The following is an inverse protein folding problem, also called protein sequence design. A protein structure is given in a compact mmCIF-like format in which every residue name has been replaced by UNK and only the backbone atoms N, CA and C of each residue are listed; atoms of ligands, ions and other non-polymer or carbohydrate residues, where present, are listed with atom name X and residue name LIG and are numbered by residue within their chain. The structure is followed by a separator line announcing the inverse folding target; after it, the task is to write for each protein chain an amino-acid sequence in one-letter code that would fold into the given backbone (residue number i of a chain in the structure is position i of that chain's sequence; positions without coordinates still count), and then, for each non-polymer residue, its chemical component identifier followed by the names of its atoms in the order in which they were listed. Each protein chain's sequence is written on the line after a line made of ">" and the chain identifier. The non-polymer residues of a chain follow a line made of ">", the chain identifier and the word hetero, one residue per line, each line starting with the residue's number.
data_IF_562224188326
#
_entry.id   IF_562224188326
#
_cell.length_a   1.000
_cell.length_b   1.000
_cell.length_c   1.000
_cell.angle_alpha   90.00
_cell.angle_beta   90.00
_cell.angle_gamma   90.00
#
_symmetry.space_group_name_H-M   'P 1'
#
loop_
_entity.id
_entity.type
_entity.pdbx_description
1 polymer ?
#
# COMPACT_ATOMS: atom_id res chain seq x y z
N UNK A 1 7.21 -30.22 14.22
CA UNK A 1 6.33 -30.13 13.07
C UNK A 1 4.88 -30.44 13.85
N UNK A 2 3.80 -28.75 13.83
CA UNK A 2 2.59 -29.02 13.84
C UNK A 2 1.92 -29.63 13.00
N UNK A 3 1.36 -30.55 12.83
CA UNK A 3 0.20 -31.27 11.97
C UNK A 3 -1.01 -30.36 11.35
N UNK A 4 -0.43 -29.90 10.19
CA UNK A 4 -1.53 -28.82 9.78
C UNK A 4 -2.67 -30.12 9.62
N UNK A 5 -3.43 -29.71 10.30
CA UNK A 5 -4.59 -30.43 9.67
C UNK A 5 -5.51 -29.80 8.63
N UNK A 6 -6.17 -30.85 7.83
CA UNK A 6 -6.64 -30.21 6.45
C UNK A 6 -8.11 -29.79 6.36
N UNK A 7 -8.04 -28.32 5.78
CA UNK A 7 -9.03 -27.46 5.46
C UNK A 7 -10.34 -28.80 5.05
N UNK A 8 -11.52 -28.52 6.17
CA UNK A 8 -12.51 -29.12 6.19
C UNK A 8 -14.09 -28.08 5.63
N UNK A 9 -14.16 -28.96 3.84
CA UNK A 9 -15.21 -28.33 3.37
C UNK A 9 -16.75 -28.27 3.48
N UNK A 10 -16.78 -29.38 4.25
CA UNK A 10 -17.56 -29.39 5.41
C UNK A 10 -17.87 -28.25 5.95
N UNK A 11 -16.95 -27.91 6.97
CA UNK A 11 -17.26 -26.63 8.24
C UNK A 11 -15.88 -25.56 7.37
N UNK A 12 -15.78 -25.26 5.93
CA UNK A 12 -15.75 -23.98 6.07
C UNK A 12 -15.43 -22.47 6.80
N UNK A 13 -15.96 -22.21 7.63
CA UNK A 13 -16.14 -21.23 8.58
C UNK A 13 -14.83 -21.64 9.09
N UNK A 14 -15.02 -22.62 10.11
CA UNK A 14 -14.42 -23.25 11.34
C UNK A 14 -12.85 -23.33 10.91
N UNK A 15 -12.71 -23.75 9.64
CA UNK A 15 -11.29 -23.96 9.04
C UNK A 15 -10.91 -22.38 9.21
N UNK A 16 -11.63 -21.40 8.29
CA UNK A 16 -10.99 -20.04 8.45
C UNK A 16 -10.82 -19.46 9.37
N UNK A 17 -11.73 -19.49 10.14
CA UNK A 17 -11.19 -19.21 11.84
C UNK A 17 -10.18 -19.43 12.23
N UNK A 18 -9.60 -20.60 11.95
CA UNK A 18 -8.36 -21.82 12.83
C UNK A 18 -7.23 -21.16 11.67
N UNK A 19 -7.39 -20.72 10.50
CA UNK A 19 -6.29 -20.70 9.71
C UNK A 19 -5.63 -18.99 10.13
N UNK A 20 -6.96 -17.80 9.63
CA UNK A 20 -6.99 -16.40 9.90
C UNK A 20 -7.09 -15.51 11.25
N UNK A 21 -7.54 -16.55 12.31
CA UNK A 21 -7.94 -15.90 13.52
C UNK A 21 -9.11 -15.62 13.96
N UNK A 22 -9.65 -15.57 15.03
CA UNK A 22 -10.85 -15.55 15.16
C UNK A 22 -11.67 -13.94 15.23
N UNK A 23 -10.52 -13.17 15.17
CA UNK A 23 -11.45 -11.62 15.11
C UNK A 23 -10.76 -10.58 14.85
N UNK A 24 -9.80 -10.53 14.32
CA UNK A 24 -8.89 -9.18 13.34
C UNK A 24 -9.35 -9.22 11.66
N UNK A 25 -10.02 -10.44 11.17
CA UNK A 25 -10.19 -11.10 10.15
C UNK A 25 -11.54 -11.17 10.13
N UNK A 26 -12.88 -10.90 10.36
CA UNK A 26 -13.77 -11.29 10.35
C UNK A 26 -13.99 -10.96 9.08
N UNK A 27 -13.94 -9.80 8.44
CA UNK A 27 -14.39 -9.32 7.31
C UNK A 27 -14.06 -10.26 6.02
N UNK A 28 -12.91 -10.52 6.15
CA UNK A 28 -11.92 -11.50 5.02
C UNK A 28 -12.70 -13.06 5.46
N UNK A 29 -12.90 -13.41 6.30
CA UNK A 29 -13.69 -15.00 6.57
C UNK A 29 -14.91 -14.97 6.22
N UNK A 30 -15.76 -13.97 6.53
CA UNK A 30 -16.90 -13.93 5.90
C UNK A 30 -16.96 -13.86 4.25
N UNK A 31 -16.32 -13.05 3.58
CA UNK A 31 -15.79 -12.90 2.25
C UNK A 31 -15.18 -14.79 1.50
N UNK A 32 -14.44 -14.56 2.29
CA UNK A 32 -13.90 -16.20 1.69
C UNK A 32 -14.98 -17.33 2.17
N UNK A 33 -15.16 -17.61 3.03
CA UNK A 33 -16.63 -18.15 3.46
C UNK A 33 -17.90 -18.31 2.38
N UNK A 34 -18.67 -17.82 1.91
CA UNK A 34 -19.20 -17.01 1.01
C UNK A 34 -19.11 -17.97 -0.45
N UNK A 35 -17.71 -17.66 -0.97
CA UNK A 35 -17.19 -18.12 -1.99
C UNK A 35 -16.59 -19.00 -1.79
N UNK A 36 -16.21 -19.62 -1.08
CA UNK A 36 -15.52 -20.85 -0.95
C UNK A 36 -17.11 -22.22 -0.81
N UNK A 37 -17.87 -21.38 -0.30
CA UNK A 37 -19.61 -22.78 -0.26
C UNK A 37 -19.92 -22.49 -1.69
N UNK A 38 -19.95 -21.07 -2.12
CA UNK A 38 -20.03 -21.20 -3.83
C UNK A 38 -19.40 -22.26 -4.90
N UNK A 39 -17.92 -22.02 -4.49
CA UNK A 39 -17.15 -23.28 -5.48
C UNK A 39 -17.44 -24.35 -4.88
N UNK A 40 -17.84 -24.73 -3.40
CA UNK A 40 -18.05 -26.54 -3.23
C UNK A 40 -19.42 -26.39 -3.99
N UNK A 41 -20.80 -26.01 -4.37
CA UNK A 41 -21.60 -26.26 -5.08
C UNK A 41 -21.11 -26.07 -6.49
N UNK A 42 -20.25 -25.18 -7.17
CA UNK A 42 -20.35 -25.26 -8.59
C UNK A 42 -19.29 -26.14 -9.21
N UNK A 43 -18.47 -26.69 -8.00
CA UNK A 43 -17.75 -28.06 -8.43
C UNK A 43 -18.35 -29.75 -8.11
N UNK A 44 -19.62 -29.42 -7.21
CA UNK A 44 -20.43 -30.49 -7.14
C UNK A 44 -19.67 -31.50 -6.60
N UNK A 45 -18.66 -32.09 -7.11
CA UNK A 45 -17.77 -33.43 -6.68
C UNK A 45 -16.75 -33.46 -5.57
N UNK A 46 -16.83 -33.83 -4.15
CA UNK A 46 -15.89 -33.87 -3.14
C UNK A 46 -14.48 -33.72 -3.74
N UNK A 47 -13.99 -34.47 -4.65
CA UNK A 47 -13.01 -35.23 -5.10
C UNK A 47 -12.51 -34.06 -6.72
N UNK A 48 -13.38 -33.01 -6.84
CA UNK A 48 -13.25 -32.22 -7.93
C UNK A 48 -12.50 -30.59 -6.51
N UNK A 49 -12.92 -30.67 -5.65
CA UNK A 49 -12.63 -29.60 -4.28
C UNK A 49 -10.84 -29.15 -4.47
N UNK A 50 -10.07 -28.27 -4.33
CA UNK A 50 -8.98 -28.17 -4.16
C UNK A 50 -8.77 -28.19 -2.62
N UNK A 51 -7.41 -29.26 -2.69
CA UNK A 51 -6.61 -29.51 -1.20
C UNK A 51 -6.09 -28.56 -0.42
N UNK A 52 -6.77 -27.65 0.21
CA UNK A 52 -6.35 -26.75 0.46
C UNK A 52 -5.26 -27.35 1.39
N UNK A 53 -3.94 -26.80 1.63
CA UNK A 53 -2.94 -26.64 2.73
C UNK A 53 -2.97 -26.22 3.74
N UNK A 54 -3.00 -24.56 3.43
CA UNK A 54 -3.15 -23.57 4.40
C UNK A 54 -3.83 -21.73 3.73
N UNK A 55 -4.65 -21.34 4.70
CA UNK A 55 -4.85 -20.08 4.37
C UNK A 55 -3.89 -19.17 5.66
N UNK A 56 -3.14 -18.19 5.07
CA UNK A 56 -2.80 -17.25 6.50
C UNK A 56 -2.70 -15.84 5.26
N UNK A 57 -2.56 -14.29 5.98
CA UNK A 57 -2.41 -13.45 5.53
C UNK A 57 -0.97 -13.22 5.15
N UNK A 58 -0.01 -13.17 4.69
CA UNK A 58 1.37 -12.69 4.44
C UNK A 58 0.96 -11.41 3.66
N UNK A 59 1.72 -10.22 4.53
CA UNK A 59 2.39 -8.48 3.68
C UNK A 59 1.17 -7.95 3.60
N UNK A 60 -0.09 -8.18 4.21
CA UNK A 60 -1.12 -7.75 3.94
C UNK A 60 -2.06 -8.21 2.42
N UNK A 61 -1.72 -9.34 1.84
CA UNK A 61 -2.29 -10.06 1.02
C UNK A 61 -2.95 -11.57 1.59
N UNK A 62 -3.62 -11.72 0.70
CA UNK A 62 -4.39 -13.18 1.57
C UNK A 62 -3.84 -14.70 0.62
N UNK A 63 -2.98 -15.56 1.40
CA UNK A 63 -2.62 -16.80 0.47
C UNK A 63 -3.51 -17.67 0.79
N UNK A 64 -3.67 -18.02 -0.39
CA UNK A 64 -4.50 -19.60 -0.21
C UNK A 64 -3.57 -20.46 -1.42
N UNK A 65 -2.45 -21.55 -0.54
CA UNK A 65 -1.89 -22.39 -0.44
C UNK A 65 -2.80 -24.08 -0.92
N UNK A 66 -2.36 -25.07 -1.92
CA UNK A 66 -2.98 -25.96 -2.16
C UNK A 66 -1.98 -27.51 -1.96
N UNK A 67 -2.30 -28.59 -1.86
CA UNK A 67 -1.50 -29.59 -2.25
C UNK A 67 -1.92 -30.29 -3.07
N UNK A 68 -0.53 -30.90 -3.66
CA UNK A 68 -0.96 -31.14 -5.40
C UNK A 68 -1.40 -30.47 -6.56
N UNK A 69 -1.66 -31.06 -7.49
CA UNK A 69 -1.74 -30.28 -8.88
C UNK A 69 -3.20 -30.27 -8.86
N UNK A 70 -3.99 -29.07 -8.90
CA UNK A 70 -5.25 -28.70 -9.36
C UNK A 70 -6.07 -28.76 -10.29
N UNK A 71 -7.27 -28.71 -10.63
CA UNK A 71 -7.66 -28.86 -11.90
C UNK A 71 -7.82 -27.30 -12.32
N UNK A 72 -7.53 -27.02 -13.47
CA UNK A 72 -7.35 -25.20 -13.86
C UNK A 72 -8.59 -24.07 -13.59
N UNK A 73 -9.75 -24.95 -13.62
CA UNK A 73 -11.10 -24.77 -12.47
C UNK A 73 -11.42 -24.05 -11.43
N UNK A 74 -10.39 -25.02 -10.64
CA UNK A 74 -10.80 -24.65 -9.15
C UNK A 74 -9.43 -23.51 -8.88
N UNK A 75 -8.27 -23.70 -9.71
CA UNK A 75 -6.90 -22.93 -9.59
C UNK A 75 -7.55 -21.27 -9.27
N UNK A 76 -8.54 -20.83 -11.05
CA UNK A 76 -9.40 -20.17 -11.36
C UNK A 76 -9.63 -19.30 -10.44
N UNK A 77 -10.81 -20.24 -9.81
CA UNK A 77 -11.19 -20.18 -9.14
C UNK A 77 -11.09 -19.20 -7.34
N UNK A 78 -10.01 -20.25 -7.08
CA UNK A 78 -9.29 -19.78 -5.73
C UNK A 78 -8.57 -18.14 -6.29
N UNK A 79 -8.37 -17.95 -7.24
CA UNK A 79 -7.19 -16.70 -7.86
C UNK A 79 -8.84 -15.65 -8.08
N UNK A 80 -9.53 -15.81 -8.26
CA UNK A 80 -10.80 -15.15 -7.74
C UNK A 80 -11.18 -14.55 -6.68
N UNK A 81 -11.39 -15.65 -5.36
CA UNK A 81 -11.48 -15.59 -3.73
C UNK A 81 -10.68 -14.70 -3.89
N UNK A 82 -9.04 -14.45 -3.98
CA UNK A 82 -7.80 -13.94 -3.36
C UNK A 82 -8.03 -12.44 -4.14
N UNK A 83 -8.02 -12.25 -5.59
CA UNK A 83 -8.23 -10.77 -6.37
C UNK A 83 -9.79 -10.36 -5.44
N UNK A 84 -10.37 -11.03 -5.73
CA UNK A 84 -11.63 -10.15 -4.49
C UNK A 84 -11.89 -9.69 -3.21
N UNK A 85 -10.95 -10.91 -2.10
CA UNK A 85 -11.13 -10.46 -0.84
C UNK A 85 -9.74 -9.55 -0.29
N UNK A 86 -8.93 -9.09 -1.43
CA UNK A 86 -7.92 -8.44 -1.13
C UNK A 86 -8.07 -6.87 -1.74
N UNK A 87 -9.31 -6.89 -1.83
CA UNK A 87 -9.91 -5.19 -2.26
C UNK A 87 -11.42 -4.96 -0.87
N UNK A 88 -11.01 -6.10 0.14
CA UNK A 88 -12.25 -5.73 1.51
C UNK A 88 -11.19 -5.86 2.64
N UNK A 89 -12.14 -5.09 3.63
CA UNK A 89 -11.41 -4.53 4.91
C UNK A 89 -10.86 -6.01 5.63
N UNK A 90 -10.32 -6.29 5.91
CA UNK A 90 -10.23 -7.54 6.95
C UNK A 90 -11.11 -7.53 7.64
N UNK A 91 -11.02 -6.41 8.63
CA UNK A 91 -11.64 -6.83 9.98
C UNK A 91 -13.40 -6.52 9.75
N UNK A 92 -13.96 -5.79 8.46
CA UNK A 92 -15.43 -5.09 8.62
C UNK A 92 -16.44 -5.72 6.97
N UNK A 93 -15.13 -6.71 5.82
CA UNK A 93 -15.56 -6.59 4.79
C UNK A 93 -15.93 -5.55 3.72
N UNK A 94 -15.62 -3.85 4.08
CA UNK A 94 -15.82 -2.82 3.47
C UNK A 94 -14.48 -2.98 2.62
N UNK A 95 -15.08 -2.32 1.43
CA UNK A 95 -13.60 -1.75 0.36
C UNK A 95 -12.21 -0.85 1.07
N UNK A 96 -11.30 -1.85 0.89
CA UNK A 96 -9.99 -1.44 0.82
C UNK A 96 -9.17 -1.63 0.35
N UNK A 97 -7.85 -0.70 0.51
CA UNK A 97 -6.92 -1.18 0.14
C UNK A 97 -5.62 -1.74 0.97
N UNK A 98 -4.38 -2.27 0.43
CA UNK A 98 -3.27 -2.66 1.81
C UNK A 98 -2.59 -1.34 1.99
N UNK A 99 -2.81 -1.66 3.28
CA UNK A 99 -2.05 0.14 3.82
C UNK A 99 -0.95 -0.94 4.78
N UNK A 100 0.11 0.22 4.42
CA UNK A 100 1.25 -0.02 5.91
C UNK A 100 0.64 0.28 6.89
N UNK A 101 0.90 -0.11 8.01
CA UNK A 101 0.72 0.15 9.90
C UNK A 101 1.58 -0.24 10.43
N UNK A 102 2.43 0.58 10.70
CA UNK A 102 3.29 0.29 12.00
C UNK A 102 4.64 -0.42 10.73
N UNK A 103 4.77 -1.82 11.50
CA UNK A 103 5.82 -2.96 10.78
C UNK A 103 4.79 -3.76 9.89
N UNK A 104 3.65 -3.76 10.14
CA UNK A 104 2.87 -4.77 8.92
C UNK A 104 1.91 -3.90 8.14
N UNK A 105 1.75 -4.77 6.86
CA UNK A 105 0.83 -4.15 5.53
C UNK A 105 -0.60 -5.09 6.17
N UNK A 106 -1.48 -4.17 5.99
CA UNK A 106 -3.30 -4.25 6.14
C UNK A 106 -4.02 -3.85 5.31
N UNK A 107 -4.96 -4.59 5.04
CA UNK A 107 -5.85 -4.11 3.96
C UNK A 107 -6.94 -3.74 5.05
N UNK A 108 -7.33 -2.36 5.46
CA UNK A 108 -8.44 -1.78 6.40
C UNK A 108 -9.62 -0.61 5.50
N UNK A 109 -10.65 -0.43 5.70
CA UNK A 109 -11.22 0.65 5.44
C UNK A 109 -10.90 1.87 6.58
N UNK A 110 -11.23 3.20 5.82
CA UNK A 110 -10.89 4.34 6.98
C UNK A 110 -11.33 4.29 8.46
N UNK A 111 -12.59 3.82 8.31
CA UNK A 111 -13.08 3.56 10.07
C UNK A 111 -12.30 2.43 10.36
N UNK A 112 -12.25 1.17 10.10
CA UNK A 112 -11.11 0.56 10.70
C UNK A 112 -9.76 0.67 11.10
N UNK A 113 -8.91 1.20 10.05
CA UNK A 113 -7.72 1.81 10.15
C UNK A 113 -7.53 2.88 11.53
N UNK A 114 -8.46 3.71 11.34
CA UNK A 114 -8.52 4.69 12.67
C UNK A 114 -8.85 4.31 14.03
N UNK A 115 -9.83 2.73 13.90
CA UNK A 115 -9.83 2.04 15.39
C UNK A 115 -8.40 1.24 15.78
N UNK A 116 -7.72 0.48 14.91
CA UNK A 116 -6.26 0.71 15.03
C UNK A 116 -5.22 1.28 15.37
N UNK A 117 -5.44 2.43 14.92
CA UNK A 117 -4.50 3.81 15.13
C UNK A 117 -4.97 3.97 16.73
N UNK A 118 -6.27 4.21 17.11
CA UNK A 118 -6.51 4.59 18.40
C UNK A 118 -6.42 3.26 19.26
N UNK A 119 -5.90 2.11 19.03
CA UNK A 119 -5.77 0.82 20.25
C UNK A 119 -4.63 1.52 21.32
N UNK A 120 -4.96 1.64 22.48
CA UNK A 120 -3.52 2.33 23.10
C UNK A 120 -2.37 1.26 23.52
N UNK A 121 -3.41 -0.28 23.53
CA UNK A 121 -2.52 -1.26 23.75
C UNK A 121 -1.41 -1.53 22.44
N UNK A 122 -1.49 -0.83 21.28
CA UNK A 122 -0.25 -0.54 20.55
C UNK A 122 0.45 0.29 20.55
N UNK A 123 0.37 1.05 21.04
CA UNK A 123 1.34 2.31 21.29
C UNK A 123 3.27 2.30 21.08
N UNK A 124 3.25 0.72 21.04
CA UNK A 124 4.85 0.06 21.12
C UNK A 124 5.12 -0.20 19.87
N UNK A 125 4.12 -0.61 18.56
CA UNK A 125 4.51 -0.51 17.24
C UNK A 125 4.94 0.28 16.41
N UNK A 126 5.85 1.39 16.73
CA UNK A 126 6.00 2.37 15.81
C UNK A 126 5.63 3.27 15.22
N UNK A 127 4.38 3.12 15.43
CA UNK A 127 3.15 4.06 15.36
C UNK A 127 2.74 5.12 15.95
N UNK A 128 2.78 4.98 17.36
CA UNK A 128 4.15 5.69 18.01
C UNK A 128 4.75 6.79 17.91
N UNK A 129 4.22 8.23 17.63
CA UNK A 129 4.90 9.37 17.33
C UNK A 129 6.58 9.27 16.56
N UNK A 130 6.20 9.35 15.03
CA UNK A 130 6.56 10.80 14.12
C UNK A 130 5.99 11.57 14.68
N UNK A 131 5.13 11.63 15.86
CA UNK A 131 4.50 13.54 16.11
C UNK A 131 5.28 14.23 15.30
N UNK A 132 6.72 14.19 15.11
CA UNK A 132 7.36 15.46 15.29
C UNK A 132 8.47 14.60 13.95
N UNK A 133 8.85 15.04 12.89
CA UNK A 133 9.63 15.24 11.85
C UNK A 133 10.49 16.38 11.84
N UNK A 134 12.08 16.64 12.26
CA UNK A 134 12.84 18.03 11.94
C UNK A 134 13.84 17.29 11.16
N UNK A 135 13.67 17.85 9.67
CA UNK A 135 14.24 17.45 8.34
C UNK A 135 16.21 17.37 8.76
N UNK A 136 16.16 18.48 9.23
CA UNK A 136 17.56 18.90 9.49
C UNK A 136 18.26 18.35 10.61
N UNK A 137 17.78 17.37 12.20
CA UNK A 137 18.21 16.58 12.49
C UNK A 137 18.20 15.53 12.27
N UNK A 138 17.33 14.72 11.11
CA UNK A 138 17.20 13.09 10.80
C UNK A 138 18.18 13.07 9.61
N UNK A 139 18.25 13.98 8.75
CA UNK A 139 18.88 14.28 7.73
C UNK A 139 19.42 15.77 7.00
N UNK A 140 20.93 15.79 7.65
CA UNK A 140 21.34 16.44 8.03
C UNK A 140 22.03 16.96 6.38
N UNK A 141 22.55 15.95 5.73
CA UNK A 141 23.22 16.21 4.05
C UNK A 141 21.81 16.39 3.10
N UNK A 142 20.62 16.44 3.69
CA UNK A 142 19.62 16.73 2.86
C UNK A 142 19.44 18.52 3.25
N UNK A 143 19.90 19.09 4.48
CA UNK A 143 19.46 20.79 4.24
C UNK A 143 20.94 21.56 3.89
N UNK A 144 20.60 22.93 4.76
CA UNK A 144 22.27 24.27 4.36
C UNK A 144 22.55 23.14 5.84
N UNK A 145 24.10 23.54 6.01
CA UNK A 145 24.75 23.54 6.68
C UNK A 145 24.73 24.39 8.22
N UNK A 146 23.55 25.69 8.08
CA UNK A 146 23.14 26.90 8.45
C UNK A 146 21.81 26.42 8.73
N UNK A 147 21.55 25.24 8.79
CA UNK A 147 19.75 25.04 8.76
C UNK A 147 19.92 24.40 10.55
N UNK A 148 19.59 24.94 11.36
CA UNK A 148 19.46 23.94 12.91
C UNK A 148 18.35 23.35 12.77
N UNK A 149 16.99 23.81 12.62
CA UNK A 149 15.38 22.80 12.64
C UNK A 149 14.92 23.15 10.98
N UNK A 150 14.38 21.83 10.66
CA UNK A 150 13.55 21.94 9.64
C UNK A 150 12.10 21.05 9.50
N UNK A 151 10.87 21.77 10.32
CA UNK A 151 10.12 21.22 10.38
C UNK A 151 9.26 21.42 9.49
N UNK A 152 8.38 19.92 9.16
CA UNK A 152 7.39 20.40 7.44
C UNK A 152 6.32 20.87 8.28
N UNK A 153 5.36 21.85 7.57
CA UNK A 153 4.24 22.82 8.31
C UNK A 153 3.13 21.95 7.60
N UNK A 154 3.09 20.52 7.49
CA UNK A 154 2.28 19.58 6.37
C UNK A 154 1.03 18.80 7.70
N UNK A 155 0.22 17.98 7.09
CA UNK A 155 -0.85 17.21 8.14
C UNK A 155 -0.18 15.65 8.41
N UNK A 156 -0.18 15.48 9.66
CA UNK A 156 0.61 14.76 10.28
C UNK A 156 0.45 13.26 9.39
N UNK A 157 -0.91 12.70 9.02
CA UNK A 157 -1.33 11.71 8.05
C UNK A 157 -0.24 11.63 7.01
N UNK A 158 0.45 12.72 6.40
CA UNK A 158 1.44 12.81 5.70
C UNK A 158 3.43 12.78 5.93
N UNK A 159 3.43 12.38 7.07
CA UNK A 159 4.40 12.29 7.98
C UNK A 159 5.39 11.29 7.82
N UNK A 160 4.95 10.27 6.91
CA UNK A 160 5.30 8.68 6.79
C UNK A 160 6.14 9.09 5.59
N UNK A 161 4.67 9.24 4.97
CA UNK A 161 5.32 9.41 3.36
C UNK A 161 6.33 10.39 2.91
N UNK A 162 6.41 11.22 3.31
CA UNK A 162 7.43 12.82 3.45
C UNK A 162 8.84 11.98 4.41
N UNK A 163 8.69 11.23 4.97
CA UNK A 163 10.04 10.42 6.00
C UNK A 163 10.53 9.36 4.65
N UNK A 164 9.59 8.51 4.37
CA UNK A 164 9.94 7.62 2.92
C UNK A 164 10.66 8.64 2.14
N UNK A 165 9.78 9.53 1.47
CA UNK A 165 10.76 10.52 0.13
C UNK A 165 12.21 10.95 0.79
N UNK A 166 12.37 11.31 1.77
CA UNK A 166 13.67 11.75 2.50
C UNK A 166 14.55 11.13 2.38
N UNK A 167 14.44 9.55 3.01
CA UNK A 167 14.97 8.48 2.72
C UNK A 167 15.60 8.11 1.01
N UNK A 168 14.62 8.52 0.38
CA UNK A 168 14.74 7.87 -1.10
C UNK A 168 15.68 9.12 -1.97
N UNK A 169 15.44 10.26 -1.57
CA UNK A 169 16.00 11.18 -2.14
C UNK A 169 17.93 11.19 -1.26
N UNK A 170 17.82 10.86 0.13
CA UNK A 170 19.19 10.85 0.89
C UNK A 170 19.78 9.53 0.07
N UNK A 171 19.23 8.60 -0.55
CA UNK A 171 19.99 7.21 -1.28
C UNK A 171 20.26 7.92 -2.85
N UNK A 172 19.41 8.23 -2.87
CA UNK A 172 19.69 8.77 -4.71
C UNK A 172 21.04 9.62 -4.61
N UNK A 173 21.22 10.98 -4.00
CA UNK A 173 22.30 11.15 -3.56
C UNK A 173 23.53 10.64 -3.59
N UNK A 174 23.52 9.62 -2.84
CA UNK A 174 24.49 8.87 -2.70
C UNK A 174 24.48 7.77 -3.60
N UNK A 175 23.68 7.26 -4.40
CA UNK A 175 24.21 6.19 -5.44
C UNK A 175 24.50 6.85 -7.01
N UNK A 176 24.53 8.15 -6.77
CA UNK A 176 24.74 9.00 -8.00
C UNK A 176 26.52 10.27 -7.50
N UNK A 177 27.28 9.18 -6.41
CA UNK A 177 28.36 9.71 -5.97
C UNK A 177 27.98 11.48 -5.80
N UNK A 178 27.10 12.63 -5.31
CA UNK A 178 26.83 13.81 -5.39
C UNK A 178 27.68 14.31 -4.05
N UNK A 179 28.34 15.46 -4.30
CA UNK A 179 28.98 15.90 -2.60
C UNK A 179 27.53 16.36 -1.95
N UNK A 180 27.83 16.39 -0.35
CA UNK A 180 26.66 16.44 0.32
C UNK A 180 26.85 18.08 0.35
N UNK A 181 25.42 18.38 0.10
CA UNK A 181 24.80 19.93 -0.29
C UNK A 181 24.33 19.82 -1.45
N UNK A 182 24.40 19.35 -2.70
CA UNK A 182 24.24 19.28 -3.83
C UNK A 182 22.83 19.32 -3.76
N UNK A 183 22.02 18.48 -3.52
CA UNK A 183 20.52 18.61 -2.93
C UNK A 183 20.32 19.55 -1.44
N UNK A 184 19.56 20.34 -0.95
CA UNK A 184 19.53 21.13 0.10
C UNK A 184 17.84 21.54 -0.72
N UNK A 185 17.03 20.87 0.77
CA UNK A 185 15.53 21.23 0.96
C UNK A 185 15.40 22.44 2.00
N UNK A 186 15.00 23.35 1.33
CA UNK A 186 14.75 24.51 2.33
C UNK A 186 13.67 24.82 2.83
N UNK A 187 12.54 24.16 2.60
CA UNK A 187 11.06 24.17 2.91
C UNK A 187 10.40 22.48 2.41
N UNK A 188 9.26 22.33 3.11
CA UNK A 188 8.25 21.87 3.17
C UNK A 188 6.93 22.18 3.69
N UNK A 189 6.35 22.26 2.44
CA UNK A 189 4.63 22.73 2.82
C UNK A 189 3.62 22.08 2.02
N UNK A 190 1.96 22.27 2.31
CA UNK A 190 1.22 21.58 1.92
C UNK A 190 0.90 22.45 0.67
N UNK A 191 0.50 21.99 -0.74
CA UNK A 191 -0.05 23.25 -1.76
C UNK A 191 -0.84 22.33 -2.73
N UNK A 192 -2.12 23.00 -2.68
CA UNK A 192 -3.04 22.00 -3.70
C UNK A 192 -3.46 20.70 -3.57
N UNK A 193 -3.42 20.07 -2.06
CA UNK A 193 -3.69 19.05 -1.29
C UNK A 193 -2.58 17.82 -2.05
N UNK A 194 -1.71 17.88 -1.96
CA UNK A 194 -0.46 17.25 -1.67
C UNK A 194 0.88 18.47 -1.08
N UNK A 195 1.55 17.11 -0.71
CA UNK A 195 3.22 17.80 -0.13
C UNK A 195 3.79 18.59 -1.35
N UNK A 196 4.36 19.93 -1.08
CA UNK A 196 5.66 20.37 -1.91
C UNK A 196 6.88 20.17 -1.48
N UNK A 197 8.08 19.86 -1.70
CA UNK A 197 9.15 20.31 -0.91
C UNK A 197 9.90 21.34 -1.74
N UNK A 198 10.32 22.65 -1.67
CA UNK A 198 11.09 23.77 -2.29
C UNK A 198 12.65 23.06 -1.52
N UNK A 199 13.36 24.21 -2.29
CA UNK A 199 15.37 23.95 -2.52
C UNK A 199 15.61 25.24 -2.21
N UNK A 200 17.11 24.84 -1.77
CA UNK A 200 18.08 26.06 -1.89
C UNK A 200 19.05 25.73 -3.24
N UNK A 201 19.09 24.17 -3.66
CA UNK A 201 19.51 23.61 -4.42
C UNK A 201 18.81 22.57 -4.65
N UNK A 202 18.80 21.99 -6.06
CA UNK A 202 17.75 21.10 -6.66
C UNK A 202 18.57 20.12 -7.57
N UNK A 203 18.78 18.95 -7.38
CA UNK A 203 19.16 17.95 -8.90
C UNK A 203 18.16 16.98 -9.20
N UNK A 204 18.59 16.82 -10.21
CA UNK A 204 17.31 15.47 -10.90
C UNK A 204 17.20 14.19 -10.45
N UNK A 205 18.67 14.06 -10.02
CA UNK A 205 18.45 12.84 -9.04
C UNK A 205 17.62 12.72 -7.99
N UNK A 206 16.77 13.42 -7.81
CA UNK A 206 15.60 13.15 -6.85
C UNK A 206 14.10 13.64 -6.78
N UNK A 207 14.10 13.89 -8.18
CA UNK A 207 12.68 13.55 -8.86
C UNK A 207 11.85 12.80 -9.08
N UNK A 208 12.31 11.43 -8.87
CA UNK A 208 11.20 10.04 -8.97
C UNK A 208 10.53 10.17 -7.27
N UNK A 209 11.66 10.47 -6.44
CA UNK A 209 11.45 10.58 -5.21
C UNK A 209 10.27 11.50 -4.65
N UNK A 210 10.50 12.98 -5.01
CA UNK A 210 9.72 13.76 -4.96
C UNK A 210 8.27 13.75 -5.60
N UNK A 211 8.15 12.86 -7.26
CA UNK A 211 7.53 12.80 -7.75
C UNK A 211 6.38 11.90 -6.99
N UNK A 212 7.09 10.57 -6.42
CA UNK A 212 6.28 9.69 -5.50
C UNK A 212 5.40 10.38 -4.89
N UNK A 213 6.18 11.41 -4.27
CA UNK A 213 5.61 12.24 -2.75
C UNK A 213 4.26 12.81 -2.89
N UNK A 214 4.52 13.52 -4.33
CA UNK A 214 3.44 14.38 -4.81
C UNK A 214 2.07 13.02 -5.00
N UNK A 215 2.19 12.04 -5.47
CA UNK A 215 1.42 11.00 -5.67
C UNK A 215 0.83 10.41 -4.66
N UNK A 216 1.90 10.10 -3.38
CA UNK A 216 1.24 9.23 -2.49
C UNK A 216 0.39 10.53 -1.73
N UNK A 217 1.09 11.94 -1.33
CA UNK A 217 0.24 12.77 -0.55
C UNK A 217 -1.10 13.36 -1.49
N UNK A 218 -1.26 12.51 -3.03
CA UNK A 218 -2.54 12.88 -3.39
C UNK A 218 -3.53 11.76 -3.35
N UNK A 219 -3.14 10.73 -2.67
CA UNK A 219 -4.36 9.84 -2.41
C UNK A 219 -4.11 8.84 -0.76
N UNK A 220 -3.13 9.73 0.13
CA UNK A 220 -3.03 9.47 1.74
C UNK A 220 -3.46 11.01 2.58
N UNK A 221 -4.78 10.61 3.24
CA UNK A 221 -5.46 11.54 4.15
C UNK A 221 -4.81 12.04 5.03
N UNK A 222 -4.27 13.70 4.84
CA UNK A 222 -3.93 14.21 5.60
C UNK A 222 -3.63 14.20 7.63
N UNK A 223 -4.68 13.95 7.76
CA UNK A 223 -5.26 13.86 9.60
C UNK A 223 -4.21 12.66 9.80
N UNK A 224 -4.95 11.03 9.23
CA UNK A 224 -4.39 10.00 9.75
C UNK A 224 -3.75 9.15 9.06
N UNK A 225 -3.23 9.57 7.79
CA UNK A 225 -2.38 8.80 7.10
C UNK A 225 -3.09 7.52 5.95
N UNK A 226 -4.64 7.37 6.21
CA UNK A 226 -5.48 6.14 5.02
C UNK A 226 -5.58 6.78 3.91
N UNK A 227 -5.23 5.64 3.08
CA UNK A 227 -5.61 5.75 1.68
C UNK A 227 -6.88 5.50 1.28
N UNK A 228 -6.68 6.24 -0.29
CA UNK A 228 -8.12 5.73 -1.35
C UNK A 228 -9.63 6.30 -1.36
N UNK A 229 -9.59 7.28 -0.18
CA UNK A 229 -11.05 7.20 0.41
C UNK A 229 -11.35 8.76 0.72
N UNK A 230 -10.48 9.23 0.05
CA UNK A 230 -10.42 11.11 0.08
C UNK A 230 -11.70 12.36 -0.26
N UNK A 231 -12.33 12.61 0.34
CA UNK A 231 -12.72 13.81 -0.07
C UNK A 231 -12.02 15.26 0.10
N UNK A 232 -12.59 15.78 -1.31
CA UNK A 232 -12.29 17.67 -0.99
C UNK A 232 -13.06 17.69 -0.47
N UNK A 233 -13.06 18.64 1.09
CA UNK A 233 -13.82 19.15 1.90
C UNK A 233 -14.18 20.64 1.41
N UNK A 234 -15.25 20.85 1.96
CA UNK A 234 -15.63 22.36 1.58
C UNK A 234 -14.70 23.79 2.14
N UNK A 235 -13.55 23.32 2.83
CA UNK A 235 -12.95 24.01 4.21
C UNK A 235 -11.47 23.69 3.89
N UNK A 236 -11.03 23.52 2.83
CA UNK A 236 -9.98 23.59 2.58
C UNK A 236 -9.24 22.52 1.07
N UNK A 237 -7.73 22.99 0.86
CA UNK A 237 -7.09 21.89 -0.30
C UNK A 237 -6.62 21.02 0.25
N UNK A 238 -7.08 20.30 1.56
CA UNK A 238 -6.25 19.28 2.22
C UNK A 238 -7.32 17.93 2.15
N UNK A 239 -6.82 17.01 1.87
CA UNK A 239 -7.52 15.74 1.44
C UNK A 239 -7.89 14.61 2.74
N UNK A 240 -8.99 14.72 2.99
CA UNK A 240 -9.42 13.77 4.44
C UNK A 240 -9.91 12.73 3.93
N UNK A 241 -9.82 11.67 4.87
CA UNK A 241 -10.97 10.18 4.51
C UNK A 241 -12.65 10.32 4.99
N UNK A 242 -12.98 9.79 4.42
CA UNK A 242 -14.82 10.08 5.02
C UNK A 242 -14.64 9.85 6.85
N UNK A 243 -13.99 9.47 7.10
CA UNK A 243 -13.64 9.06 8.85
C UNK A 243 -13.32 10.38 9.21
N UNK A 244 -11.99 11.07 8.97
CA UNK A 244 -11.36 12.23 9.34
C UNK A 244 -12.22 13.14 9.07
N UNK A 245 -13.30 13.40 7.53
CA UNK A 245 -13.61 14.18 7.35
C UNK A 245 -14.97 14.61 8.26
N UNK A 246 -15.81 13.43 8.88
CA UNK A 246 -17.04 13.03 9.32
C UNK A 246 -16.78 13.38 11.08
N UNK A 247 -15.33 14.00 11.40
CA UNK A 247 -15.05 14.33 12.80
C UNK A 247 -15.15 15.70 13.26
N UNK A 248 -15.36 16.29 12.55
CA UNK A 248 -15.15 17.95 12.75
C UNK A 248 -13.54 18.60 13.18
N UNK A 249 -13.08 17.74 12.38
CA UNK A 249 -11.65 18.18 12.40
C UNK A 249 -11.06 19.73 12.00
N UNK A 250 -11.35 20.47 13.43
CA UNK A 250 -10.89 21.80 12.83
C UNK A 250 -9.34 21.94 12.37
N UNK A 251 -9.43 21.71 10.63
CA UNK A 251 -8.16 21.99 10.35
C UNK A 251 -7.44 23.40 9.59
N UNK A 252 -8.20 24.28 10.21
CA UNK A 252 -8.32 25.57 10.59
C UNK A 252 -6.97 25.36 11.88
N UNK A 253 -6.03 25.84 11.77
CA UNK A 253 -5.01 25.44 13.43
C UNK A 253 -3.89 25.84 13.37
N UNK A 254 -3.46 26.83 12.76
CA UNK A 254 -2.23 27.85 13.39
C UNK A 254 -2.82 28.36 14.43
N UNK A 255 -3.12 27.71 15.49
CA UNK A 255 -3.74 28.50 17.18
C UNK A 255 -3.50 27.01 17.95
N UNK A 256 -3.18 27.35 19.05
CA UNK A 256 -1.97 26.93 20.32
C UNK A 256 -2.58 25.74 20.83
N UNK A 257 -3.91 25.92 21.13
CA UNK A 257 -4.94 25.47 22.49
C UNK A 257 -5.66 23.70 22.27
N UNK A 258 -4.52 22.97 23.04
CA UNK A 258 -4.85 21.67 23.08
C UNK A 258 -6.24 21.42 24.47
N UNK A 259 -7.40 21.02 23.66
CA UNK A 259 -7.94 20.62 24.26
C UNK A 259 -8.89 19.25 23.21
N UNK A 260 -8.77 17.86 23.76
CA UNK A 260 -9.46 16.78 23.08
C UNK A 260 -11.18 16.90 23.07
N UNK A 261 -11.20 16.44 21.75
CA UNK A 261 -12.82 16.80 21.39
C UNK A 261 -13.59 15.25 21.82
N UNK A 262 -14.87 15.26 22.65
CA UNK A 262 -15.48 14.23 22.73
C UNK A 262 -16.10 13.63 21.78
N UNK A 263 -16.67 12.55 21.10
CA UNK A 263 -17.12 11.81 19.80
C UNK A 263 -18.87 11.56 20.17
N UNK A 264 -19.21 11.89 19.06
CA UNK A 264 -20.91 10.97 18.97
C UNK A 264 -20.91 10.60 17.13
N UNK A 265 -21.07 8.83 17.06
CA UNK A 265 -21.17 8.12 15.81
C UNK A 265 -22.14 8.75 14.88
N UNK A 266 -22.24 8.66 13.80
CA UNK A 266 -22.85 8.57 12.79
C UNK A 266 -23.11 7.31 11.60
N UNK A 267 -23.76 6.86 11.18
CA UNK A 267 -24.02 5.24 10.56
C UNK A 267 -23.41 5.38 9.08
N UNK A 268 -22.91 4.25 8.37
CA UNK A 268 -23.30 4.04 6.90
C UNK A 268 -23.39 4.53 5.80
N UNK A 269 -22.25 4.78 4.75
CA UNK A 269 -22.84 5.23 3.93
C UNK A 269 -21.87 4.04 2.73
N UNK A 270 -22.98 3.26 1.69
CA UNK A 270 -22.26 2.61 0.94
C UNK A 270 -22.18 3.32 -0.37
N UNK A 271 -21.43 2.93 -1.46
CA UNK A 271 -20.97 3.30 -2.53
C UNK A 271 -19.67 4.27 -2.87
N UNK A 272 -18.39 3.50 -3.67
CA UNK A 272 -17.86 4.34 -4.23
C UNK A 272 -16.96 3.15 -5.50
N UNK A 273 -16.55 3.77 -6.60
CA UNK A 273 -16.44 3.22 -7.72
C UNK A 273 -15.04 2.36 -7.26
N UNK A 274 -14.65 1.16 -8.10
CA UNK A 274 -13.48 0.79 -8.43
C UNK A 274 -12.47 1.16 -9.17
N UNK A 275 -11.06 1.35 -8.64
CA UNK A 275 -10.47 1.30 -9.46
C UNK A 275 -10.10 0.12 -10.05
N UNK A 276 -9.72 0.69 -11.72
CA UNK A 276 -9.11 -0.28 -12.28
C UNK A 276 -7.81 -0.19 -12.94
N UNK A 277 -6.51 -0.42 -12.80
CA UNK A 277 -5.32 -0.54 -13.33
C UNK A 277 -4.16 -0.15 -12.56
N UNK A 278 -2.89 0.44 -13.17
CA UNK A 278 -1.62 0.39 -12.70
C UNK A 278 -1.32 0.22 -11.02
N UNK A 279 -1.74 0.52 -10.70
CA UNK A 279 -1.30 0.95 -9.04
C UNK A 279 -0.92 -0.40 -7.96
N UNK A 280 -0.94 -1.64 -8.71
CA UNK A 280 -1.10 -2.37 -7.95
C UNK A 280 0.92 -2.87 -8.17
N UNK A 281 1.06 -2.91 -9.48
CA UNK A 281 2.42 -3.18 -10.38
C UNK A 281 3.90 -2.36 -9.41
N UNK A 282 3.71 -1.13 -9.10
CA UNK A 282 4.58 0.29 -8.94
C UNK A 282 5.35 -0.56 -7.17
N UNK A 283 4.23 -0.93 -6.30
CA UNK A 283 4.58 -1.17 -5.04
C UNK A 283 6.09 -2.63 -5.51
N UNK A 284 5.37 -3.88 -5.93
CA UNK A 284 6.47 -4.79 -6.50
C UNK A 284 7.50 -4.52 -7.38
N UNK A 285 7.19 -3.76 -8.28
CA UNK A 285 8.31 -3.60 -9.30
C UNK A 285 9.29 -2.46 -8.90
N UNK A 286 9.27 -1.79 -8.43
CA UNK A 286 9.60 -0.56 -7.74
C UNK A 286 11.42 -1.15 -8.10
N UNK A 287 12.02 -2.04 -7.00
CA UNK A 287 13.32 -2.56 -6.65
C UNK A 287 13.57 -3.00 -8.38
N UNK A 288 13.06 -3.90 -8.71
CA UNK A 288 13.29 -4.79 -10.23
C UNK A 288 13.10 -4.18 -11.31
N UNK A 289 12.15 -2.89 -11.39
CA UNK A 289 12.39 -1.96 -12.73
C UNK A 289 13.83 -0.92 -12.09
N UNK A 290 14.22 -0.62 -11.27
CA UNK A 290 15.13 0.61 -10.78
C UNK A 290 16.09 -0.27 -11.30
N UNK A 291 16.29 -1.47 -11.08
CA UNK A 291 17.36 -2.61 -11.59
C UNK A 291 17.48 -2.94 -12.65
N UNK A 292 16.55 -3.24 -13.75
CA UNK A 292 16.14 -3.46 -14.84
C UNK A 292 16.95 -1.93 -15.58
N UNK A 293 16.12 -0.88 -15.00
CA UNK A 293 16.56 0.59 -15.51
C UNK A 293 18.03 0.97 -15.58
N UNK A 294 18.65 0.89 -14.52
CA UNK A 294 20.02 1.05 -14.54
C UNK A 294 20.72 -0.11 -16.05
N UNK A 295 20.40 -1.03 -16.00
CA UNK A 295 21.13 -1.68 -17.29
C UNK A 295 20.51 -1.50 -18.31
N UNK A 296 19.58 -0.90 -18.90
CA UNK A 296 18.78 -0.02 -20.26
C UNK A 296 18.74 1.41 -19.72
N UNK A 297 19.95 2.12 -19.64
CA UNK A 297 20.59 3.21 -19.26
C UNK A 297 19.69 4.34 -20.10
N UNK A 298 19.14 4.11 -21.84
CA UNK A 298 18.36 4.98 -22.46
C UNK A 298 16.88 5.17 -22.59
N UNK A 299 16.21 4.17 -21.16
CA UNK A 299 14.97 4.09 -21.18
C UNK A 299 14.12 4.18 -19.49
N UNK A 300 13.56 5.76 -19.57
CA UNK A 300 12.78 6.11 -18.50
C UNK A 300 12.12 4.63 -17.73
N UNK A 301 12.28 4.04 -16.59
CA UNK A 301 11.73 3.48 -15.48
C UNK A 301 10.22 3.48 -16.19
N UNK A 302 9.56 4.39 -16.48
CA UNK A 302 8.16 4.85 -16.03
C UNK A 302 7.92 4.00 -17.75
N UNK A 303 9.05 4.68 -18.65
CA UNK A 303 8.92 3.93 -20.05
C UNK A 303 8.88 2.78 -20.07
N UNK A 304 9.56 1.78 -19.82
CA UNK A 304 9.95 0.28 -19.51
C UNK A 304 8.42 -0.29 -18.61
N UNK A 305 7.81 0.44 -17.70
CA UNK A 305 6.37 0.34 -17.21
C UNK A 305 5.18 0.31 -18.23
N UNK A 306 5.32 0.97 -18.99
CA UNK A 306 4.49 1.56 -20.04
C UNK A 306 4.48 0.62 -21.17
N UNK A 307 5.90 0.26 -21.30
CA UNK A 307 6.08 -0.77 -23.02
C UNK A 307 5.91 -2.47 -22.26
N UNK A 308 5.92 -2.30 -20.92
CA UNK A 308 5.58 -3.79 -20.11
C UNK A 308 4.10 -4.12 -20.06
N UNK A 309 3.11 -3.12 -20.08
CA UNK A 309 1.82 -3.46 -19.85
C UNK A 309 1.19 -3.22 -21.24
N UNK A 310 2.06 -2.40 -21.88
CA UNK A 310 1.47 -2.94 -23.26
C UNK A 310 1.62 -3.14 -24.35
N UNK A 311 2.78 -4.46 -24.07
CA UNK A 311 3.08 -5.55 -24.55
C UNK A 311 2.37 -7.15 -23.78
N UNK A 312 1.58 -7.78 -24.74
CA UNK A 312 0.94 -8.66 -23.74
C UNK A 312 2.07 -9.88 -24.42
N UNK A 313 3.62 -10.00 -24.04
CA UNK A 313 4.48 -11.13 -24.38
C UNK A 313 3.73 -12.65 -24.05
N UNK A 314 2.78 -12.91 -25.11
CA UNK A 314 2.66 -14.66 -24.64
C UNK A 314 3.86 -15.70 -24.31
N UNK A 315 4.61 -15.27 -23.96
CA UNK A 315 6.30 -16.09 -24.00
C UNK A 315 5.42 -17.54 -23.01
N UNK A 316 5.80 -18.34 -23.95
CA UNK A 316 4.63 -19.56 -22.96
C UNK A 316 3.69 -19.53 -21.86
N UNK A 317 2.68 -18.34 -22.50
CA UNK A 317 1.33 -18.34 -22.25
C UNK A 317 1.52 -18.26 -20.50
N UNK A 318 2.57 -17.65 -20.00
CA UNK A 318 2.02 -16.46 -18.86
C UNK A 318 2.35 -15.08 -19.20
N UNK A 319 1.42 -14.26 -18.79
CA UNK A 319 1.16 -13.10 -19.01
C UNK A 319 2.30 -12.00 -18.39
N UNK A 320 2.53 -11.23 -17.93
CA UNK A 320 3.71 -10.24 -17.48
C UNK A 320 3.43 -10.13 -15.84
N UNK A 321 2.00 -10.37 -15.26
CA UNK A 321 1.37 -10.15 -14.24
C UNK A 321 2.48 -11.31 -13.31
N UNK A 322 2.35 -12.26 -14.34
CA UNK A 322 2.64 -14.07 -13.79
C UNK A 322 4.04 -13.97 -13.44
N UNK A 323 4.92 -13.52 -14.60
CA UNK A 323 6.32 -13.36 -14.28
C UNK A 323 7.35 -12.74 -13.44
N UNK A 324 6.29 -11.49 -13.24
CA UNK A 324 6.76 -10.37 -12.19
C UNK A 324 6.24 -11.28 -10.72
N UNK A 325 5.14 -12.02 -10.42
CA UNK A 325 4.85 -12.74 -9.32
C UNK A 325 5.97 -13.37 -8.46
N UNK A 326 6.45 -14.16 -9.95
CA UNK A 326 6.92 -15.06 -10.19
C UNK A 326 8.94 -15.04 -10.11
N UNK A 327 8.85 -13.87 -9.83
CA UNK A 327 10.34 -13.31 -10.07
C UNK A 327 11.53 -13.25 -11.14
N UNK A 328 10.58 -14.43 -11.92
CA UNK A 328 11.42 -14.83 -12.83
C UNK A 328 12.67 -13.39 -13.80
N UNK A 329 13.18 -13.11 -13.46
CA UNK A 329 14.35 -12.33 -13.77
C UNK A 329 14.57 -12.58 -15.12
N UNK A 330 14.68 -13.67 -15.55
CA UNK A 330 15.15 -13.75 -16.34
C UNK A 330 14.66 -14.45 -18.12
N UNK A 331 13.21 -14.62 -17.96
CA UNK A 331 11.97 -13.92 -18.22
C UNK A 331 11.79 -12.55 -19.04
N UNK A 332 11.62 -11.73 -18.00
CA UNK A 332 11.91 -10.06 -18.28
C UNK A 332 12.66 -9.46 -18.57
N UNK A 333 14.22 -10.12 -18.97
CA UNK A 333 15.00 -9.84 -19.15
C UNK A 333 14.95 -9.92 -20.75
N UNK A 334 14.57 -11.19 -21.05
CA UNK A 334 14.19 -11.62 -22.77
C UNK A 334 12.93 -11.01 -23.05
N UNK A 335 11.82 -10.36 -22.45
CA UNK A 335 10.75 -9.78 -22.91
C UNK A 335 11.48 -8.17 -23.30
N UNK A 336 12.12 -7.69 -22.36
CA UNK A 336 12.77 -6.08 -22.68
C UNK A 336 13.71 -6.03 -23.51
N UNK A 337 14.67 -7.35 -23.65
CA UNK A 337 15.59 -7.63 -24.64
C UNK A 337 14.59 -7.65 -26.22
N UNK A 338 13.36 -8.25 -26.31
CA UNK A 338 12.55 -8.31 -27.83
C UNK A 338 11.96 -7.04 -27.99
N UNK A 339 11.65 -6.48 -26.81
CA UNK A 339 11.13 -4.81 -26.96
C UNK A 339 12.07 -4.33 -27.50
N UNK A 340 13.31 -4.42 -27.60
CA UNK A 340 14.64 -3.80 -27.92
C UNK A 340 14.81 -3.50 -29.21
N UNK A 341 14.30 -4.25 -30.14
CA UNK A 341 14.50 -4.92 -31.78
C UNK A 341 13.41 -4.39 -32.33
#
# INVERSE_FOLDING_TARGET
>A
MKNLETFNWNDIRTSLERSLGKKDMQGWIEAIDLRMQKMRIELGDYESLPKIARIEQESGFLGIYTKGAQSARARQMLDDIVREVERSCESCGNAAQAQKIGSYIRTLCCHCYNRVLRDPLKENDGYGTRLYLDIAESYPDLVSDNCTSLRPAVGRGWLNSLDRCLQEMERAVFEADLPTGTVQVSDVKAKYGRISVGYHRHHECVDLAEAGLELDTSKTCAICGHFGDRRRGKGGAYPACDYCSSQKFDLSGGSTDGREARYSHPASLNNVPVPTGPELMTYHLGPLVTKIAAEFTDWHPITIIDQLLSHDPAEKGRNLVDLVRDKDEAALYRVLAALRR
#
